data_IF_956461528076
#
_entry.id   IF_956461528076
#
_cell.length_a   1.000
_cell.length_b   1.000
_cell.length_c   1.000
_cell.angle_alpha   90.00
_cell.angle_beta   90.00
_cell.angle_gamma   90.00
#
_symmetry.space_group_name_H-M   'P 1'
#
loop_
_entity.id
_entity.type
_entity.pdbx_description
1 polymer ?
#
# COMPACT_ATOMS: atom_id res chain seq x y z
N UNK A 1 -2.90 15.00 -0.49
CA UNK A 1 -3.30 13.65 -1.77
C UNK A 1 -3.37 12.53 -0.87
N UNK A 2 -4.67 11.44 -1.48
CA UNK A 2 -4.78 10.38 -1.10
C UNK A 2 -4.91 9.43 -1.92
N UNK A 3 -4.36 8.37 -0.90
CA UNK A 3 -3.49 7.11 -2.25
C UNK A 3 -4.53 5.76 -1.67
N UNK A 4 -4.60 5.43 -3.16
CA UNK A 4 -5.43 3.98 -3.16
C UNK A 4 -4.46 2.22 -3.59
N UNK A 5 -4.28 2.03 -2.41
CA UNK A 5 -3.50 1.03 -2.78
C UNK A 5 -4.19 -0.59 -2.70
N UNK A 6 -4.05 -1.04 -3.58
CA UNK A 6 -4.54 -2.32 -4.65
C UNK A 6 -3.44 -3.77 -3.72
N UNK A 7 -4.57 -4.28 -3.23
CA UNK A 7 -3.58 -5.55 -2.18
C UNK A 7 -4.40 -7.13 -2.58
N UNK A 8 -3.61 -7.94 -2.52
CA UNK A 8 -4.59 -8.89 -2.28
C UNK A 8 -5.60 -8.99 -1.14
N UNK A 9 -7.03 -9.58 -1.16
CA UNK A 9 -7.98 -9.63 0.02
C UNK A 9 -6.76 -10.18 1.67
N UNK A 10 -6.04 -11.51 1.69
CA UNK A 10 -5.43 -11.83 2.27
C UNK A 10 -4.58 -10.87 3.29
N UNK A 11 -3.63 -10.42 2.59
CA UNK A 11 -2.80 -8.85 3.13
C UNK A 11 -3.25 -7.29 3.66
N UNK A 12 -4.66 -7.95 3.79
CA UNK A 12 -5.82 -6.59 3.80
C UNK A 12 -6.24 -7.05 5.20
N UNK A 13 -6.51 -8.40 5.31
CA UNK A 13 -7.17 -8.82 6.29
C UNK A 13 -6.17 -9.10 7.34
N UNK A 14 -4.70 -9.50 7.09
CA UNK A 14 -3.76 -8.89 8.19
C UNK A 14 -3.63 -7.65 8.49
N UNK A 15 -3.20 -7.00 7.98
CA UNK A 15 -3.58 -5.19 7.94
C UNK A 15 -4.84 -4.85 9.52
N UNK A 16 -5.54 -5.39 8.80
CA UNK A 16 -6.84 -5.56 9.81
C UNK A 16 -6.81 -6.19 11.49
N UNK A 17 -5.88 -7.42 11.34
CA UNK A 17 -5.47 -7.92 12.30
C UNK A 17 -4.84 -7.36 13.27
N UNK A 18 -3.64 -6.63 12.56
CA UNK A 18 -2.81 -6.06 13.48
C UNK A 18 -1.14 -6.82 12.94
N UNK A 19 -1.44 -7.86 12.19
CA UNK A 19 -0.11 -8.65 11.72
C UNK A 19 0.40 -8.21 11.08
N UNK A 20 0.19 -7.47 10.07
CA UNK A 20 0.58 -6.72 9.02
C UNK A 20 0.59 -5.41 9.38
N UNK A 21 1.73 -4.36 9.25
CA UNK A 21 1.62 -2.91 10.30
C UNK A 21 2.55 -2.66 9.13
N UNK A 22 3.32 -2.39 8.09
CA UNK A 22 3.93 -1.89 7.18
C UNK A 22 3.42 -2.37 5.77
N UNK A 23 3.10 -1.93 4.88
CA UNK A 23 2.92 -1.74 3.44
C UNK A 23 4.38 -1.62 2.77
N UNK A 24 4.31 -2.40 1.86
CA UNK A 24 5.78 -2.41 1.05
C UNK A 24 5.83 -2.32 -0.53
N UNK A 25 6.39 -1.25 -1.14
CA UNK A 25 6.36 -1.51 -2.49
C UNK A 25 7.77 -2.00 -3.05
N UNK A 26 8.11 -2.60 -3.68
CA UNK A 26 9.46 -3.63 -5.05
C UNK A 26 9.03 -3.10 -5.69
N UNK A 27 10.13 -2.10 -6.47
CA UNK A 27 9.57 -2.30 -7.71
C UNK A 27 10.65 -1.82 -8.79
N UNK A 28 11.14 -2.21 -10.13
CA UNK A 28 12.20 -2.29 -10.97
C UNK A 28 12.28 -0.82 -11.29
N UNK A 29 11.18 -0.01 -11.39
CA UNK A 29 10.86 1.15 -12.16
C UNK A 29 10.42 2.12 -11.59
N UNK A 30 10.37 3.51 -11.09
CA UNK A 30 9.85 4.39 -10.67
C UNK A 30 8.68 4.17 -10.25
N UNK A 31 7.26 3.84 -9.33
CA UNK A 31 6.34 4.07 -9.34
C UNK A 31 5.59 4.42 -8.10
N UNK A 32 4.44 4.65 -8.38
CA UNK A 32 3.80 5.31 -7.10
C UNK A 32 3.76 3.99 -6.23
N UNK A 33 3.72 4.19 -4.45
CA UNK A 33 3.80 5.75 -4.21
C UNK A 33 5.41 5.77 -4.13
N UNK A 34 6.28 5.60 -4.48
CA UNK A 34 7.89 6.24 -4.61
C UNK A 34 8.12 7.66 -4.66
N UNK A 35 8.03 8.44 -3.53
CA UNK A 35 8.67 9.85 -3.25
C UNK A 35 7.90 10.24 -3.03
N UNK A 36 6.15 9.63 -2.99
CA UNK A 36 4.58 10.65 -3.10
C UNK A 36 4.37 10.38 -2.00
N UNK A 37 4.14 9.40 -1.30
CA UNK A 37 3.83 9.43 -0.14
C UNK A 37 4.21 9.90 1.85
N UNK A 38 3.14 10.72 1.78
CA UNK A 38 4.29 11.84 2.88
C UNK A 38 2.93 11.05 4.40
N UNK A 39 3.83 10.92 5.45
CA UNK A 39 2.94 11.04 6.77
C UNK A 39 1.71 12.03 7.23
N UNK A 40 0.61 11.12 7.38
CA UNK A 40 -0.47 12.09 7.64
C UNK A 40 -1.46 11.65 6.73
N UNK A 41 -0.99 10.78 5.73
CA UNK A 41 -1.83 11.13 3.98
C UNK A 41 -2.76 9.98 4.44
N UNK A 42 -3.84 9.47 3.74
CA UNK A 42 -4.98 8.68 3.73
C UNK A 42 -4.78 8.04 2.64
N UNK A 43 -5.02 6.45 3.32
CA UNK A 43 -4.76 5.31 2.50
C UNK A 43 -5.66 4.87 2.27
N UNK A 44 -6.62 4.20 1.44
CA UNK A 44 -7.30 3.41 1.16
C UNK A 44 -7.27 1.93 0.85
N UNK A 45 -7.57 0.83 1.10
CA UNK A 45 -7.03 -0.57 1.04
C UNK A 45 -7.84 -1.19 0.02
N UNK A 46 -7.64 -1.78 -1.37
CA UNK A 46 -8.48 -2.07 -1.92
C UNK A 46 -8.22 -3.14 -2.18
N UNK A 47 -9.35 -4.06 -2.08
CA UNK A 47 -8.91 -5.95 -2.73
C UNK A 47 -8.74 -5.95 -3.99
N UNK A 48 -7.85 -6.56 -4.63
CA UNK A 48 -7.73 -6.53 -6.06
C UNK A 48 -8.53 -7.11 -6.70
N UNK A 49 -9.64 -6.78 -7.65
CA UNK A 49 -11.02 -7.03 -8.35
C UNK A 49 -12.16 -6.71 -7.32
N UNK A 50 -12.00 -6.33 -6.19
CA UNK A 50 -12.84 -6.06 -5.42
C UNK A 50 -13.43 -4.77 -4.51
N UNK A 51 -13.85 -4.63 -3.45
CA UNK A 51 -14.40 -3.42 -2.85
C UNK A 51 -13.61 -2.80 -1.94
N UNK A 52 -13.51 -1.24 -1.50
CA UNK A 52 -12.56 -0.84 -0.83
C UNK A 52 -12.87 -1.77 0.70
N UNK A 53 -11.92 -2.24 0.98
CA UNK A 53 -12.03 -2.85 2.88
C UNK A 53 -11.54 -1.91 4.01
N UNK A 54 -10.96 -1.27 3.81
CA UNK A 54 -10.30 -0.45 4.72
C UNK A 54 -9.71 0.99 4.61
N UNK A 55 -9.80 1.75 5.63
CA UNK A 55 -8.65 2.63 5.20
C UNK A 55 -7.41 2.73 6.50
N UNK A 56 -6.70 3.78 6.36
CA UNK A 56 -5.47 3.79 7.39
C UNK A 56 -4.63 5.41 6.86
N UNK A 57 -3.79 5.63 7.88
CA UNK A 57 -3.45 6.67 7.78
C UNK A 57 -1.61 6.33 7.45
N UNK A 58 -1.03 6.87 6.40
CA UNK A 58 0.39 6.44 6.49
C UNK A 58 0.63 7.29 8.11
N UNK A 59 1.74 6.80 8.86
CA UNK A 59 2.58 7.05 9.73
C UNK A 59 4.32 7.15 9.01
N UNK A 60 5.02 7.06 9.12
CA UNK A 60 6.65 6.67 8.79
C UNK A 60 6.30 6.37 7.10
N UNK A 61 6.95 6.94 6.76
CA UNK A 61 6.99 6.53 5.31
C UNK A 61 8.67 7.08 4.80
N UNK A 62 8.82 5.68 4.08
CA UNK A 62 9.85 5.75 3.46
C UNK A 62 10.21 5.69 1.88
N UNK A 63 11.04 6.45 0.89
CA UNK A 63 11.19 6.08 -0.54
C UNK A 63 12.50 5.68 -0.23
N UNK A 64 13.21 5.10 -1.23
CA UNK A 64 14.47 4.43 -1.51
C UNK A 64 15.53 3.82 -2.39
N UNK A 65 16.55 3.86 -2.96
CA UNK A 65 16.72 3.09 -3.80
C UNK A 65 17.81 1.63 -3.08
N UNK A 66 17.65 0.66 -4.34
CA UNK A 66 17.77 -0.67 -3.64
C UNK A 66 19.23 -0.96 -4.69
N UNK A 67 20.30 -0.47 -4.56
CA UNK A 67 21.27 -0.53 -4.93
C UNK A 67 22.04 -2.46 -5.21
N UNK A 68 21.95 -2.75 -5.00
CA UNK A 68 21.72 -4.59 -4.55
C UNK A 68 20.97 -5.23 -3.80
N UNK A 69 20.89 -6.35 -3.72
CA UNK A 69 19.51 -7.33 -3.16
C UNK A 69 19.84 -7.58 -1.62
N UNK A 70 21.21 -7.25 -1.52
CA UNK A 70 21.60 -7.25 0.47
C UNK A 70 20.49 -5.39 1.16
N UNK A 71 20.34 -4.86 0.10
CA UNK A 71 19.57 -3.98 0.63
C UNK A 71 18.01 -4.52 1.18
N UNK A 72 17.72 -5.45 -0.14
CA UNK A 72 16.48 -5.93 0.44
C UNK A 72 16.38 -7.07 1.28
N UNK A 73 17.63 -7.89 1.07
CA UNK A 73 17.67 -8.45 2.84
C UNK A 73 17.94 -7.87 4.29
N UNK A 74 18.23 -6.33 4.31
CA UNK A 74 18.21 -5.59 5.29
C UNK A 74 16.86 -5.82 5.57
N UNK A 75 16.11 -4.80 4.95
CA UNK A 75 14.61 -4.77 4.99
C UNK A 75 13.43 -5.96 5.53
N UNK A 76 13.73 -7.10 5.28
CA UNK A 76 13.92 -7.87 5.76
C UNK A 76 14.13 -8.57 6.72
N UNK A 77 15.30 -8.28 7.32
CA UNK A 77 15.62 -8.70 8.50
C UNK A 77 15.06 -7.67 9.67
N UNK A 78 15.00 -6.10 9.13
CA UNK A 78 14.62 -5.36 10.32
C UNK A 78 12.67 -5.38 10.52
N UNK A 79 12.43 -5.23 9.38
CA UNK A 79 10.73 -5.21 8.86
C UNK A 79 10.10 -6.65 8.78
N UNK A 80 10.84 -7.35 8.41
CA UNK A 80 9.99 -8.57 7.21
C UNK A 80 8.35 -9.07 8.55
N UNK A 81 8.90 -9.26 9.64
CA UNK A 81 8.13 -9.34 10.23
C UNK A 81 6.58 -8.16 10.26
N UNK A 82 6.45 -7.17 10.20
CA UNK A 82 5.81 -6.28 10.09
C UNK A 82 5.09 -6.00 8.98
N UNK A 83 5.95 -6.23 7.93
CA UNK A 83 5.55 -6.46 6.27
C UNK A 83 4.60 -7.50 5.81
N UNK A 84 5.25 -8.88 6.37
CA UNK A 84 4.98 -10.02 6.23
C UNK A 84 5.50 -10.87 4.67
N UNK A 85 4.74 -11.64 4.15
CA UNK A 85 5.43 -12.24 2.95
C UNK A 85 5.79 -13.76 3.06
N UNK A 86 6.18 -14.40 1.94
CA UNK A 86 6.74 -15.85 2.51
C UNK A 86 8.22 -15.40 1.87
N UNK A 87 9.03 -16.88 1.70
CA UNK A 87 10.15 -17.23 1.16
C UNK A 87 10.24 -16.71 -0.06
N UNK A 88 9.04 -16.92 -0.91
CA UNK A 88 9.36 -16.84 -2.09
C UNK A 88 9.38 -14.99 -2.58
N UNK A 89 7.99 -14.16 -1.62
CA UNK A 89 8.20 -13.45 -1.80
C UNK A 89 8.85 -12.66 -1.71
N UNK A 90 9.52 -12.61 -0.55
CA UNK A 90 10.92 -11.83 -0.66
C UNK A 90 12.49 -12.19 -1.43
N UNK A 91 12.05 -13.27 -1.94
CA UNK A 91 12.98 -13.95 -3.28
C UNK A 91 12.92 -13.18 -4.38
N UNK A 92 11.68 -12.99 -4.75
CA UNK A 92 11.02 -12.52 -6.18
C UNK A 92 11.34 -10.85 -5.91
N UNK A 93 11.51 -10.55 -4.93
CA UNK A 93 11.99 -9.04 -4.63
C UNK A 93 12.87 -8.53 -4.59
N UNK A 94 13.92 -9.13 -4.79
CA UNK A 94 15.85 -9.03 -4.23
C UNK A 94 16.43 -8.61 -5.52
N UNK A 95 16.17 -8.43 -6.67
CA UNK A 95 16.41 -7.56 -7.95
C UNK A 95 15.91 -6.49 -8.34
N UNK A 96 14.81 -5.85 -7.28
CA UNK A 96 14.41 -4.63 -7.28
C UNK A 96 15.05 -3.31 -7.34
N UNK A 97 14.91 -1.91 -7.58
CA UNK A 97 15.55 -0.85 -7.65
C UNK A 97 15.46 0.10 -6.89
N UNK A 98 13.58 0.18 -6.33
CA UNK A 98 12.51 0.99 -5.70
C UNK A 98 12.26 0.62 -4.52
N UNK A 99 12.45 1.34 -3.66
CA UNK A 99 11.58 0.89 -2.57
C UNK A 99 10.63 1.48 -1.63
N UNK A 100 9.25 1.61 -1.10
CA UNK A 100 8.79 2.21 -0.35
C UNK A 100 8.22 1.67 0.68
N UNK A 101 8.16 2.02 1.94
CA UNK A 101 7.62 1.40 3.06
C UNK A 101 6.74 2.50 3.63
N UNK A 102 5.84 2.21 4.42
CA UNK A 102 4.62 2.99 4.81
C UNK A 102 4.08 2.38 5.92
N UNK A 103 4.59 3.05 7.08
CA UNK A 103 3.60 2.05 8.54
C UNK A 103 2.50 2.61 8.35
N UNK A 104 1.81 1.83 8.88
CA UNK A 104 -0.14 1.97 8.69
C UNK A 104 -0.37 2.38 9.74
N UNK A 105 -1.27 3.54 9.90
CA UNK A 105 -1.43 3.24 11.59
C UNK A 105 -3.01 4.15 11.11
N UNK A 106 -4.38 4.03 12.79
CA UNK A 106 -5.43 4.50 12.61
C UNK A 106 -6.26 3.37 11.49
N UNK A 107 -6.16 2.42 11.05
CA UNK A 107 -6.95 1.37 10.43
C UNK A 107 -8.32 1.22 10.98
N UNK A 108 -9.18 1.38 9.61
CA UNK A 108 -10.83 1.17 10.34
C UNK A 108 -10.96 0.00 8.94
N UNK A 109 -11.83 -0.87 9.16
CA UNK A 109 -12.52 -1.29 8.12
C UNK A 109 -14.05 -0.69 7.60
N UNK A 110 -13.88 -0.91 6.38
CA UNK A 110 -15.02 0.17 5.25
C UNK A 110 -15.48 -1.01 4.87
N UNK A 111 -16.55 -0.72 3.81
CA UNK A 111 -16.79 -1.96 2.80
C UNK A 111 -18.06 -1.09 2.35
N UNK A 112 -17.17 -0.34 0.86
CA UNK A 112 -17.40 0.47 -0.28
C UNK A 112 -17.14 -0.43 -1.87
N UNK A 113 -18.05 -0.33 -2.90
CA UNK A 113 -17.89 -0.64 -4.05
C UNK A 113 -16.87 0.22 -4.18
N UNK A 114 -16.23 0.28 -5.67
CA UNK A 114 -15.37 1.23 -6.48
C UNK A 114 -16.66 2.30 -6.73
N UNK A 115 -16.36 3.48 -6.19
CA UNK A 115 -17.14 4.69 -6.63
C UNK A 115 -16.78 5.39 -7.86
N UNK A 116 -16.08 4.84 -8.49
CA UNK A 116 -15.50 5.35 -10.01
C UNK A 116 -14.59 3.91 -10.95
N UNK A 117 -14.31 3.84 -11.69
CA UNK A 117 -13.62 3.01 -12.32
C UNK A 117 -11.71 3.44 -12.36
N UNK A 118 -11.19 2.49 -11.80
CA UNK A 118 -10.32 2.86 -11.08
C UNK A 118 -9.12 2.01 -12.36
N UNK A 119 -8.17 2.42 -13.58
CA UNK A 119 -7.64 2.00 -14.48
C UNK A 119 -7.14 0.77 -14.09
N UNK A 120 -6.82 -0.39 -14.36
CA UNK A 120 -6.39 -1.83 -14.60
C UNK A 120 -5.08 -0.98 -14.44
N UNK A 121 -4.30 -2.00 -14.07
CA UNK A 121 -2.45 -2.77 -14.08
C UNK A 121 -1.67 -1.58 -12.85
N UNK A 122 -2.36 -0.89 -12.28
CA UNK A 122 -1.37 -0.01 -11.08
C UNK A 122 -1.65 -0.64 -9.73
N UNK A 123 -0.77 -0.73 -9.57
CA UNK A 123 -1.09 -1.46 -7.66
C UNK A 123 -1.08 -0.05 -6.81
N UNK A 124 -0.97 1.01 -7.13
CA UNK A 124 -1.68 2.29 -6.30
C UNK A 124 -1.42 3.34 -7.37
N UNK A 125 -2.51 4.35 -6.51
CA UNK A 125 -3.10 5.47 -6.99
C UNK A 125 -2.92 6.84 -5.72
N UNK A 126 -2.50 7.83 -6.88
CA UNK A 126 -2.50 9.17 -5.94
C UNK A 126 -3.32 10.03 -6.88
N UNK A 127 -4.65 10.33 -5.84
CA UNK A 127 -5.71 11.01 -5.78
C UNK A 127 -5.63 12.39 -5.63
N UNK A 128 -6.24 13.15 -5.62
CA UNK A 128 -7.06 14.76 -5.23
C UNK A 128 -7.85 13.96 -4.30
N UNK A 129 -8.16 14.87 -3.80
CA UNK A 129 -9.54 15.41 -2.34
C UNK A 129 -10.90 14.91 -3.28
N UNK A 130 -10.88 15.85 -4.45
CA UNK A 130 -11.82 15.39 -5.35
C UNK A 130 -12.37 13.89 -5.64
N UNK A 131 -11.82 13.17 -5.85
CA UNK A 131 -11.66 11.61 -5.83
C UNK A 131 -11.88 11.34 -4.99
N UNK A 132 -11.82 11.30 -3.28
CA UNK A 132 -11.74 10.47 -2.41
C UNK A 132 -12.91 9.66 -2.64
N UNK A 133 -12.61 8.25 -2.43
CA UNK A 133 -13.56 7.59 -2.80
C UNK A 133 -15.14 7.46 -1.57
N UNK A 134 -14.95 8.01 -0.57
CA UNK A 134 -16.11 8.38 0.50
C UNK A 134 -16.65 9.42 0.00
N UNK A 135 -16.05 9.96 -0.06
CA UNK A 135 -16.62 11.58 -0.32
C UNK A 135 -17.85 11.23 -1.62
N UNK A 136 -17.56 10.37 -2.93
CA UNK A 136 -17.69 10.11 -4.08
C UNK A 136 -18.85 9.52 -3.37
N UNK A 137 -18.70 8.04 -2.85
CA UNK A 137 -20.12 7.31 -2.33
C UNK A 137 -21.00 8.10 -1.46
N UNK A 138 -20.77 8.97 -1.07
CA UNK A 138 -21.51 9.72 0.21
C UNK A 138 -22.21 10.51 -1.35
N UNK A 139 -21.59 11.33 -2.40
CA UNK A 139 -22.53 11.88 -3.10
C UNK A 139 -23.41 10.86 -3.71
N UNK A 140 -23.43 9.66 -4.10
CA UNK A 140 -24.04 8.87 -4.98
C UNK A 140 -24.71 8.23 -4.29
N UNK A 141 -24.88 8.43 -2.48
CA UNK A 141 -25.70 7.62 -1.95
C UNK A 141 -26.52 8.93 -1.04
#
# INVERSE_FOLDING_TARGET
MIHVAILKPGYIQAILDGTKTIESRFTKTKQPPYGQIKTGERVYLKASGGPFMATALAGLASSFEAESPAMVDKVYQKHGKEIGGDTAYWQSKRDCRYITLVELTEIEPISIGPPYKVAFMKAWYVLDEDRDPLRIARLLH
#
